data_IF_041578510062
#
_entry.id   IF_041578510062
#
_cell.length_a   1.000
_cell.length_b   1.000
_cell.length_c   1.000
_cell.angle_alpha   90.00
_cell.angle_beta   90.00
_cell.angle_gamma   90.00
#
_symmetry.space_group_name_H-M   'P 1'
#
loop_
_entity.id
_entity.type
_entity.pdbx_description
1 polymer ?
#
# COMPACT_ATOMS: atom_id res chain seq x y z
N UNK A 1 35.13 34.36 1.27
CA UNK A 1 34.80 33.70 2.49
C UNK A 1 33.10 34.06 3.11
N UNK A 2 32.32 33.14 2.32
CA UNK A 2 30.71 33.46 2.47
C UNK A 2 30.02 31.80 2.67
N UNK A 3 30.46 32.16 3.95
CA UNK A 3 29.71 30.39 4.71
C UNK A 3 27.78 31.35 4.96
N UNK A 4 27.45 30.67 4.06
CA UNK A 4 25.44 30.84 4.48
C UNK A 4 24.82 30.75 2.91
N UNK A 5 24.90 29.15 2.88
CA UNK A 5 24.14 28.86 1.47
C UNK A 5 23.93 27.23 2.07
N UNK A 6 23.27 26.91 2.36
CA UNK A 6 22.81 25.47 3.46
C UNK A 6 22.13 25.22 4.33
N UNK A 7 20.47 26.08 3.72
CA UNK A 7 18.94 25.59 4.59
C UNK A 7 17.90 25.60 3.65
N UNK A 8 17.95 24.91 2.93
CA UNK A 8 16.80 24.11 1.82
C UNK A 8 16.72 23.38 2.53
N UNK A 9 16.96 22.13 2.35
CA UNK A 9 16.92 20.20 2.70
C UNK A 9 15.86 20.08 3.22
N UNK A 10 15.21 20.79 4.40
CA UNK A 10 14.14 20.58 5.31
C UNK A 10 12.92 20.12 5.28
N UNK A 11 12.42 21.22 4.22
CA UNK A 11 10.84 20.92 3.71
C UNK A 11 11.54 19.90 3.18
N UNK A 12 12.31 19.40 1.87
CA UNK A 12 12.40 18.49 0.67
C UNK A 12 11.71 17.12 1.58
N UNK A 13 12.81 16.93 2.84
CA UNK A 13 12.65 15.76 3.39
C UNK A 13 11.34 15.54 4.29
N UNK A 14 10.21 16.57 4.72
CA UNK A 14 9.16 16.68 5.63
C UNK A 14 8.05 16.11 4.51
N UNK A 15 8.32 16.63 2.85
CA UNK A 15 7.25 16.77 1.56
C UNK A 15 7.63 15.74 1.34
N UNK A 16 8.74 14.69 1.15
CA UNK A 16 8.95 13.19 0.77
C UNK A 16 8.53 12.36 1.97
N UNK A 17 8.36 12.73 3.17
CA UNK A 17 7.80 11.55 3.96
C UNK A 17 6.09 11.59 4.04
N UNK A 18 5.68 12.59 3.87
CA UNK A 18 4.05 12.93 3.65
C UNK A 18 3.67 12.63 2.65
N UNK A 19 4.79 11.92 1.27
CA UNK A 19 3.97 11.46 -0.34
C UNK A 19 4.14 10.01 0.21
N UNK A 20 5.40 9.71 1.07
CA UNK A 20 5.83 8.21 1.18
C UNK A 20 4.87 7.71 2.21
N UNK A 21 4.07 8.38 2.93
CA UNK A 21 2.73 8.01 4.30
C UNK A 21 1.63 7.91 3.45
N UNK A 22 1.32 8.84 2.63
CA UNK A 22 -0.06 8.71 2.45
C UNK A 22 0.09 7.72 0.96
N UNK A 23 1.45 7.48 0.18
CA UNK A 23 1.16 6.24 -0.76
C UNK A 23 0.39 4.91 0.33
N UNK A 24 1.66 4.92 1.52
CA UNK A 24 1.66 3.69 1.75
C UNK A 24 0.20 3.56 2.43
N UNK A 25 -0.66 4.71 3.06
CA UNK A 25 -2.28 4.67 3.57
C UNK A 25 -2.64 3.86 2.33
N UNK A 26 -2.78 4.84 1.47
CA UNK A 26 -3.75 4.54 0.18
C UNK A 26 -3.40 2.69 -0.31
N UNK A 27 -2.49 2.31 -0.34
CA UNK A 27 -2.12 0.78 -0.25
C UNK A 27 -2.76 -0.19 0.72
N UNK A 28 -2.92 0.67 2.02
CA UNK A 28 -3.18 -0.34 2.91
C UNK A 28 -4.72 -0.41 2.82
N UNK A 29 -5.16 0.74 2.38
CA UNK A 29 -6.40 0.84 2.26
C UNK A 29 -7.42 0.11 1.53
N UNK A 30 -6.50 0.06 0.01
CA UNK A 30 -6.91 -0.45 -1.12
C UNK A 30 -6.62 -2.59 -0.94
N UNK A 31 -5.74 -2.72 0.03
CA UNK A 31 -5.43 -4.12 0.17
C UNK A 31 -6.82 -4.27 1.48
N UNK A 32 -6.94 -3.66 2.71
CA UNK A 32 -8.40 -4.18 3.34
C UNK A 32 -9.60 -4.23 2.34
N UNK A 33 -9.76 -3.38 1.22
CA UNK A 33 -11.04 -3.66 0.70
C UNK A 33 -10.93 -4.83 -0.11
N UNK A 34 -9.80 -5.28 -0.44
CA UNK A 34 -9.78 -6.56 -1.20
C UNK A 34 -9.71 -7.49 -0.62
N UNK A 35 -9.15 -7.61 0.75
CA UNK A 35 -8.85 -8.62 1.36
C UNK A 35 -10.85 -8.93 2.23
N UNK A 36 -11.15 -7.72 2.88
CA UNK A 36 -12.56 -8.04 2.88
C UNK A 36 -13.30 -8.62 1.69
N UNK A 37 -13.45 -8.27 0.31
CA UNK A 37 -14.41 -8.46 -0.56
C UNK A 37 -13.79 -10.24 -0.72
N UNK A 38 -12.61 -10.39 -0.55
CA UNK A 38 -12.40 -12.03 -0.66
C UNK A 38 -12.67 -12.83 0.46
N UNK A 39 -12.68 -12.10 1.73
CA UNK A 39 -12.99 -12.70 3.13
C UNK A 39 -14.54 -13.28 2.95
N UNK A 40 -15.40 -12.04 2.25
CA UNK A 40 -17.21 -12.64 1.92
C UNK A 40 -17.28 -13.84 1.08
N UNK A 41 -16.02 -14.10 0.72
CA UNK A 41 -16.08 -15.67 -0.56
C UNK A 41 -16.06 -16.65 0.42
N UNK A 42 -17.09 -17.40 0.31
CA UNK A 42 -16.84 -19.42 0.89
C UNK A 42 -16.00 -19.57 0.47
N UNK A 43 -15.46 -20.49 1.45
CA UNK A 43 -14.46 -21.54 1.34
C UNK A 43 -14.59 -22.05 -0.43
N UNK A 44 -15.31 -22.68 -0.92
CA UNK A 44 -15.81 -23.35 -2.34
C UNK A 44 -15.36 -22.00 -3.42
N UNK A 45 -15.99 -21.18 -2.95
CA UNK A 45 -15.54 -19.90 -4.04
C UNK A 45 -14.31 -19.44 -4.21
N UNK A 46 -13.90 -19.45 -2.77
CA UNK A 46 -12.06 -18.97 -2.84
C UNK A 46 -11.66 -20.44 -3.82
N UNK A 47 -11.44 -21.88 -3.20
CA UNK A 47 -11.42 -22.53 -4.01
C UNK A 47 -11.46 -23.04 -5.53
N UNK A 48 -12.43 -22.61 -6.29
CA UNK A 48 -12.89 -22.30 -7.41
C UNK A 48 -12.14 -21.57 -8.03
N UNK A 49 -11.75 -20.40 -7.18
CA UNK A 49 -10.80 -19.45 -7.88
C UNK A 49 -9.22 -19.58 -8.01
N UNK A 50 -9.10 -20.87 -7.02
CA UNK A 50 -7.74 -21.27 -7.06
C UNK A 50 -6.82 -20.33 -5.02
N UNK A 51 -7.55 -19.45 -4.90
CA UNK A 51 -7.58 -18.62 -3.71
C UNK A 51 -7.38 -19.62 -2.15
N UNK A 52 -6.21 -19.51 -1.77
CA UNK A 52 -6.41 -20.05 -0.24
C UNK A 52 -6.93 -19.24 0.72
N UNK A 53 -7.78 -19.17 1.50
CA UNK A 53 -7.84 -18.27 2.67
C UNK A 53 -7.01 -17.38 3.34
N UNK A 54 -5.45 -18.39 3.52
CA UNK A 54 -4.48 -17.70 4.68
C UNK A 54 -3.98 -17.07 3.46
N UNK A 55 -3.99 -17.01 2.27
CA UNK A 55 -3.58 -16.29 1.30
C UNK A 55 -4.23 -14.55 1.24
N UNK A 56 -5.42 -14.91 1.33
CA UNK A 56 -6.08 -13.47 0.89
C UNK A 56 -5.62 -12.22 1.19
N UNK A 57 -4.81 -11.75 2.47
CA UNK A 57 -4.25 -11.09 2.97
C UNK A 57 -2.81 -10.72 1.82
N UNK A 58 -2.12 -11.73 1.70
CA UNK A 58 -0.79 -11.19 0.65
C UNK A 58 -1.51 -11.24 -0.62
N UNK A 59 -2.47 -11.35 -1.59
CA UNK A 59 -2.57 -11.64 -2.55
C UNK A 59 -3.14 -9.72 -2.71
N UNK A 60 -4.33 -9.47 -1.65
CA UNK A 60 -4.71 -8.63 -1.47
C UNK A 60 -3.51 -7.46 -1.17
N UNK A 61 -2.22 -7.74 -0.62
CA UNK A 61 -1.31 -7.02 -0.64
C UNK A 61 -0.50 -6.31 -1.80
N UNK A 62 -0.06 -7.54 -2.58
CA UNK A 62 0.26 -7.78 -4.23
C UNK A 62 -0.69 -7.11 -4.49
N UNK A 63 -2.41 -6.91 -4.78
CA UNK A 63 -2.81 -6.20 -5.74
C UNK A 63 -2.45 -4.65 -5.28
N UNK A 64 -2.89 -4.25 -4.12
CA UNK A 64 -2.27 -2.99 -3.91
C UNK A 64 -1.26 -2.62 -4.30
N UNK A 65 -0.32 -3.04 -4.02
CA UNK A 65 0.96 -2.53 -4.66
C UNK A 65 1.54 -2.02 -6.25
N UNK A 66 0.01 -3.30 -6.92
CA UNK A 66 0.48 -3.42 -8.34
C UNK A 66 -0.20 -1.86 -8.57
N UNK A 67 -1.32 -1.43 -8.46
CA UNK A 67 -2.24 -0.43 -8.30
C UNK A 67 -1.62 0.84 -8.54
N UNK A 68 0.04 0.89 -8.18
CA UNK A 68 0.48 2.20 -8.09
C UNK A 68 1.21 2.67 -9.12
N UNK A 69 0.53 2.66 -10.08
CA UNK A 69 0.94 3.65 -11.39
C UNK A 69 0.10 4.24 -12.11
#
# INVERSE_FOLDING_TARGET
>A
MSILGQLDGSNEHRKKLKMSIARSFNTWRTARRTAHQLSRLSNRELADVGIKREAIYEIALKSARGNTI
#
